data_IF_361645051187
#
_entry.id   IF_361645051187
#
_cell.length_a   1.000
_cell.length_b   1.000
_cell.length_c   1.000
_cell.angle_alpha   90.00
_cell.angle_beta   90.00
_cell.angle_gamma   90.00
#
_symmetry.space_group_name_H-M   'P 1'
#
loop_
_entity.id
_entity.type
_entity.pdbx_description
1 polymer ?
#
# COMPACT_ATOMS: atom_id res chain seq x y z
N UNK A 1 -2.86 -8.04 -2.98
CA UNK A 1 -2.37 -6.89 -3.70
C UNK A 1 -1.52 -6.61 -2.90
N UNK A 2 0.05 -7.42 -2.52
CA UNK A 2 1.07 -7.04 -1.90
C UNK A 2 1.96 -6.04 -1.89
N UNK A 3 2.06 -5.37 -0.83
CA UNK A 3 3.01 -3.90 -0.04
C UNK A 3 4.10 -4.41 0.53
N UNK A 4 5.25 -3.84 0.88
CA UNK A 4 6.20 -3.72 1.69
C UNK A 4 5.81 -3.45 3.00
N UNK A 5 5.38 -3.83 4.41
CA UNK A 5 5.22 -2.99 5.52
C UNK A 5 6.83 -2.81 5.70
N UNK A 6 7.28 -1.40 5.95
CA UNK A 6 8.56 -1.09 6.39
C UNK A 6 8.84 -1.45 8.17
N UNK A 7 7.70 -1.31 8.95
CA UNK A 7 7.61 -1.82 10.50
C UNK A 7 7.82 -3.32 10.17
N UNK A 8 6.89 -4.10 9.35
CA UNK A 8 7.14 -6.14 9.34
C UNK A 8 8.51 -5.83 8.76
N UNK A 9 9.14 -5.57 7.94
CA UNK A 9 10.08 -5.20 6.77
C UNK A 9 10.10 -6.82 6.26
N UNK A 10 9.01 -6.35 5.76
CA UNK A 10 8.47 -8.11 4.95
C UNK A 10 7.10 -7.54 3.92
N UNK A 11 6.65 -8.21 3.13
CA UNK A 11 6.24 -8.09 1.93
C UNK A 11 4.74 -9.02 2.37
N UNK A 12 3.78 -8.19 2.45
CA UNK A 12 2.62 -8.73 2.72
C UNK A 12 1.18 -7.99 2.18
N UNK A 13 0.12 -8.94 1.86
CA UNK A 13 -1.02 -9.07 1.29
C UNK A 13 -1.86 -7.20 2.26
N UNK A 14 -2.16 -6.12 1.57
CA UNK A 14 -2.85 -5.16 1.95
C UNK A 14 -4.02 -5.55 2.61
N UNK A 15 -4.62 -4.87 4.01
CA UNK A 15 -6.20 -5.14 4.11
C UNK A 15 -6.45 -3.72 3.37
N UNK A 16 -7.85 -3.78 3.24
CA UNK A 16 -8.63 -2.76 2.87
C UNK A 16 -7.59 -1.72 1.69
N UNK A 17 -7.25 -2.46 0.27
CA UNK A 17 -6.69 -1.91 -0.42
C UNK A 17 -7.47 -1.21 -1.36
N UNK A 18 -7.42 0.14 -1.70
CA UNK A 18 -8.27 1.16 -1.84
C UNK A 18 -6.77 1.63 -2.99
N UNK A 19 -7.45 2.01 -4.71
CA UNK A 19 -7.13 2.97 -5.43
C UNK A 19 -6.67 4.44 -5.09
N UNK A 20 -5.97 4.99 -5.41
CA UNK A 20 -5.99 6.67 -4.57
C UNK A 20 -4.92 7.38 -5.96
N UNK A 21 -5.10 7.70 -6.64
CA UNK A 21 -4.66 9.26 -7.40
C UNK A 21 -4.10 9.68 -6.87
N UNK A 22 -2.52 9.94 -6.85
CA UNK A 22 -1.68 10.99 -5.76
C UNK A 22 -1.59 12.22 -7.31
N UNK A 23 -1.65 13.38 -6.65
CA UNK A 23 -1.38 14.98 -6.93
C UNK A 23 -0.57 15.06 -8.31
N UNK A 24 0.34 13.99 -8.22
CA UNK A 24 0.69 13.96 -9.46
C UNK A 24 0.71 12.92 -10.57
N UNK A 25 -0.82 12.58 -10.74
CA UNK A 25 -1.93 12.12 -11.54
C UNK A 25 -1.16 10.12 -11.66
N UNK A 26 -0.55 10.28 -10.69
CA UNK A 26 0.07 8.59 -10.58
C UNK A 26 -1.17 7.31 -9.66
N UNK A 27 -1.68 6.34 -10.40
CA UNK A 27 -1.91 5.99 -9.76
C UNK A 27 -1.14 4.98 -8.72
N UNK A 28 -1.54 4.51 -7.34
CA UNK A 28 -0.80 4.25 -6.25
C UNK A 28 -2.19 3.49 -5.51
N UNK A 29 -1.79 2.19 -5.08
CA UNK A 29 -3.12 1.49 -3.85
C UNK A 29 -2.34 1.78 -2.82
N UNK A 30 -3.38 2.37 -2.07
CA UNK A 30 -3.20 2.56 -0.45
C UNK A 30 -3.97 1.62 0.52
N UNK A 31 -3.59 0.79 1.25
CA UNK A 31 -4.00 0.04 2.03
C UNK A 31 -3.66 -0.27 3.67
N UNK A 32 -3.64 -0.87 4.44
CA UNK A 32 -3.31 -1.37 5.65
C UNK A 32 -2.77 -2.31 5.84
N UNK A 33 -1.65 -2.32 6.97
CA UNK A 33 -1.07 -3.84 7.13
C UNK A 33 -1.89 -4.45 8.18
N UNK A 34 -1.78 -5.47 7.71
CA UNK A 34 -2.97 -6.74 8.48
C UNK A 34 -2.31 -6.90 9.91
N UNK A 35 -1.06 -6.99 10.50
CA UNK A 35 0.18 -7.34 11.49
C UNK A 35 0.31 -5.74 12.66
N UNK A 36 0.45 -4.80 12.05
CA UNK A 36 0.78 -3.56 12.23
C UNK A 36 -0.08 -2.65 12.43
N UNK A 37 -1.42 -2.69 11.55
CA UNK A 37 -2.36 -1.51 11.30
C UNK A 37 -1.50 -0.33 10.48
N UNK A 38 -0.44 -0.14 10.43
CA UNK A 38 0.25 0.48 9.40
C UNK A 38 -0.42 0.83 7.82
N UNK A 39 -0.44 2.40 7.78
CA UNK A 39 -0.89 2.34 6.23
C UNK A 39 0.44 1.84 5.46
N UNK A 40 -0.07 0.83 4.38
CA UNK A 40 0.75 0.75 2.80
C UNK A 40 0.88 1.44 1.83
N UNK A 41 1.12 1.95 1.19
CA UNK A 41 1.08 2.44 -0.28
C UNK A 41 1.82 1.73 -0.82
N UNK A 42 1.27 1.10 -2.49
CA UNK A 42 1.74 0.81 -3.56
C UNK A 42 1.81 1.13 -5.09
N UNK A 43 2.67 2.29 -5.04
CA UNK A 43 2.19 3.07 -6.37
C UNK A 43 2.22 2.19 -7.66
N UNK A 44 1.18 2.17 -8.05
CA UNK A 44 0.96 1.60 -9.56
C UNK A 44 0.80 2.59 -10.81
N UNK A 45 2.43 2.99 -11.09
CA UNK A 45 3.38 3.77 -11.89
C UNK A 45 2.91 2.46 -13.04
N UNK A 46 2.63 3.54 -14.26
CA UNK A 46 2.63 2.74 -15.73
C UNK A 46 4.09 3.63 -15.92
#
# INVERSE_FOLDING_TARGET
MEAYCVKCKSKKEMKDAAETTMKNGRKAMKGKCPTCGTGMFRIMGK
#
